data_IF_853025662967
#
_entry.id   IF_853025662967
#
_cell.length_a   1.000
_cell.length_b   1.000
_cell.length_c   1.000
_cell.angle_alpha   90.00
_cell.angle_beta   90.00
_cell.angle_gamma   90.00
#
_symmetry.space_group_name_H-M   'P 1'
#
loop_
_entity.id
_entity.type
_entity.pdbx_description
1 polymer ?
#
# COMPACT_ATOMS: atom_id res chain seq x y z
N UNK A 1 16.58 -31.04 33.79
CA UNK A 1 17.33 -30.54 33.27
C UNK A 1 17.54 -31.16 32.30
N UNK A 2 17.52 -30.31 30.72
CA UNK A 2 16.86 -29.13 30.99
C UNK A 2 15.83 -29.13 30.17
N UNK A 3 14.43 -28.36 30.81
CA UNK A 3 13.62 -27.32 30.06
C UNK A 3 14.11 -26.40 29.49
N UNK A 4 13.76 -25.70 28.09
CA UNK A 4 14.59 -24.34 27.72
C UNK A 4 15.50 -24.69 26.38
N UNK A 5 15.60 -24.26 25.75
CA UNK A 5 14.72 -23.51 24.63
C UNK A 5 13.68 -23.90 23.63
N UNK A 6 12.65 -23.35 24.02
CA UNK A 6 11.30 -22.94 22.97
C UNK A 6 11.96 -21.29 22.21
N UNK A 7 12.63 -21.15 21.12
CA UNK A 7 13.14 -20.36 20.28
C UNK A 7 11.49 -20.16 19.90
N UNK A 8 10.61 -18.72 20.32
CA UNK A 8 9.16 -18.50 20.09
C UNK A 8 9.23 -18.04 18.08
N UNK A 9 9.10 -19.26 17.36
CA UNK A 9 8.61 -18.32 16.05
C UNK A 9 8.07 -16.99 15.63
N UNK A 10 8.31 -16.33 16.01
CA UNK A 10 7.27 -15.03 15.69
C UNK A 10 6.30 -15.41 14.96
N UNK A 11 5.01 -15.25 15.06
CA UNK A 11 3.98 -15.54 13.94
C UNK A 11 4.53 -14.77 12.81
N UNK A 12 4.72 -15.76 11.59
CA UNK A 12 4.50 -14.99 10.18
C UNK A 12 3.43 -13.87 10.36
N UNK A 13 3.86 -12.93 10.00
CA UNK A 13 2.65 -11.99 9.93
C UNK A 13 2.09 -12.49 8.50
N UNK A 14 0.42 -12.83 8.78
CA UNK A 14 -0.17 -13.47 8.01
C UNK A 14 -0.74 -12.18 6.96
N UNK A 15 -0.44 -12.33 5.52
CA UNK A 15 -0.56 -11.92 4.46
C UNK A 15 -1.92 -11.45 4.30
N UNK A 16 -2.39 -9.98 4.62
CA UNK A 16 -3.43 -9.54 4.64
C UNK A 16 -3.85 -9.66 2.96
N UNK A 17 -5.18 -9.80 3.30
CA UNK A 17 -5.41 -9.55 1.40
C UNK A 17 -5.60 -8.27 0.88
N UNK A 18 -5.04 -6.79 1.60
CA UNK A 18 -4.56 -5.56 1.26
C UNK A 18 -3.24 -5.69 0.98
N UNK A 19 -2.23 -6.49 0.73
CA UNK A 19 -1.20 -6.28 0.89
C UNK A 19 -0.98 -5.73 -0.29
N UNK A 20 -1.51 -7.04 -1.39
CA UNK A 20 -1.16 -7.39 -2.42
C UNK A 20 -1.95 -6.25 -3.67
N UNK A 21 -2.81 -5.19 -2.56
CA UNK A 21 -2.97 -3.81 -3.56
C UNK A 21 -1.92 -3.08 -3.40
N UNK A 22 -1.57 -2.94 -1.63
CA UNK A 22 -0.16 -1.90 -1.30
C UNK A 22 0.73 -2.40 -2.59
N UNK A 23 1.42 -3.75 -3.06
CA UNK A 23 2.31 -4.33 -3.47
C UNK A 23 1.76 -3.43 -5.40
N UNK A 24 0.37 -3.39 -5.40
CA UNK A 24 0.16 -3.36 -6.88
C UNK A 24 0.66 -1.40 -6.92
N UNK A 25 -0.01 -0.77 -6.01
CA UNK A 25 0.15 0.63 -5.48
C UNK A 25 1.85 1.00 -5.57
N UNK A 26 2.13 0.48 -4.60
CA UNK A 26 3.65 0.89 -4.90
C UNK A 26 4.64 0.23 -6.19
N UNK A 27 4.37 -0.29 -6.79
CA UNK A 27 4.86 -1.27 -8.12
C UNK A 27 4.52 0.46 -9.12
N UNK A 28 3.00 0.57 -9.20
CA UNK A 28 2.48 2.11 -10.08
C UNK A 28 3.52 3.32 -9.33
N UNK A 29 3.82 3.41 -8.34
CA UNK A 29 3.80 4.63 -7.53
C UNK A 29 5.73 4.88 -8.01
N UNK A 30 6.22 3.68 -7.70
CA UNK A 30 7.17 3.61 -7.91
C UNK A 30 7.85 4.00 -8.88
N UNK A 31 7.11 3.59 -10.15
CA UNK A 31 7.35 3.34 -11.95
C UNK A 31 6.96 5.36 -12.17
N UNK A 32 6.47 6.16 -11.55
CA UNK A 32 5.91 7.41 -11.87
C UNK A 32 6.51 8.13 -11.00
N UNK A 33 7.74 8.27 -9.88
CA UNK A 33 8.14 8.96 -9.12
C UNK A 33 9.76 9.42 -10.00
N UNK A 34 10.41 10.44 -9.53
CA UNK A 34 12.00 10.42 -9.48
C UNK A 34 12.72 9.40 -8.38
N UNK A 35 11.99 10.00 -7.32
CA UNK A 35 13.03 9.52 -5.99
C UNK A 35 12.21 8.05 -5.62
N UNK A 36 12.51 6.71 -5.81
CA UNK A 36 11.82 5.88 -5.22
C UNK A 36 12.01 5.64 -4.15
N UNK A 37 13.29 6.07 -3.39
CA UNK A 37 13.59 5.96 -1.98
C UNK A 37 12.61 6.42 -1.07
N UNK A 38 12.09 7.95 -1.83
CA UNK A 38 11.20 8.51 -0.46
C UNK A 38 10.06 8.65 -0.50
N UNK A 39 9.41 7.19 -1.21
CA UNK A 39 8.35 6.16 -0.96
C UNK A 39 8.07 5.28 0.17
N UNK A 40 7.13 5.77 0.91
CA UNK A 40 6.65 4.95 1.41
C UNK A 40 5.34 4.61 2.13
N UNK A 41 4.40 3.54 2.28
CA UNK A 41 3.60 2.79 2.14
C UNK A 41 3.11 2.52 3.72
N UNK A 42 1.82 3.06 3.96
CA UNK A 42 1.54 2.52 5.08
C UNK A 42 0.04 2.26 4.89
N UNK A 43 -0.43 0.64 5.18
CA UNK A 43 -1.61 0.08 5.45
C UNK A 43 -2.37 -0.08 7.17
N UNK A 44 -3.01 0.78 6.75
CA UNK A 44 -4.38 0.07 8.07
C UNK A 44 -5.40 -0.16 7.95
N UNK A 45 -5.70 -1.53 8.20
CA UNK A 45 -6.43 -2.03 7.82
C UNK A 45 -7.60 -2.40 8.91
N UNK A 46 -8.89 -2.44 8.91
CA UNK A 46 -10.02 -2.59 9.52
C UNK A 46 -10.87 -3.46 9.02
N UNK A 47 -11.96 -3.57 10.03
CA UNK A 47 -13.37 -4.73 9.44
C UNK A 47 -13.84 -4.66 7.80
N UNK A 48 -13.33 -5.38 7.44
CA UNK A 48 -13.63 -5.28 5.83
C UNK A 48 -12.93 -4.30 5.00
N UNK A 49 -12.07 -3.33 5.13
CA UNK A 49 -11.50 -1.92 4.28
C UNK A 49 -10.22 -1.65 4.76
N UNK A 50 -9.29 -1.30 4.02
CA UNK A 50 -7.94 -0.89 3.96
C UNK A 50 -7.57 0.16 3.93
N UNK A 51 -7.46 1.21 4.51
CA UNK A 51 -6.48 2.46 3.94
C UNK A 51 -4.79 2.26 4.04
N UNK A 52 -5.00 2.83 1.98
CA UNK A 52 -3.53 3.03 1.71
C UNK A 52 -2.90 4.31 1.93
N UNK A 53 -1.49 4.45 2.56
CA UNK A 53 -1.44 6.14 2.79
C UNK A 53 0.12 6.05 1.76
N UNK A 54 -0.11 6.45 0.41
CA UNK A 54 1.80 6.56 0.38
C UNK A 54 1.48 8.14 0.68
N UNK A 55 3.04 7.95 1.09
CA UNK A 55 4.30 8.78 1.25
C UNK A 55 4.97 9.27 0.57
N UNK A 56 5.50 10.55 -0.70
CA UNK A 56 6.64 10.56 -1.19
C UNK A 56 6.67 12.36 -1.26
N UNK A 57 7.86 12.82 -2.20
CA UNK A 57 8.15 13.98 -2.01
C UNK A 57 7.53 15.10 -2.62
N UNK A 58 7.16 16.63 -2.27
CA UNK A 58 6.45 17.16 -2.91
C UNK A 58 6.16 17.36 -4.27
N UNK A 59 7.33 17.08 -4.99
CA UNK A 59 7.98 17.03 -6.30
C UNK A 59 7.00 16.00 -6.75
N UNK A 60 7.28 14.43 -6.31
CA UNK A 60 6.53 13.46 -6.71
C UNK A 60 5.19 13.30 -6.62
N UNK A 61 4.67 13.97 -5.78
CA UNK A 61 3.29 13.99 -4.88
C UNK A 61 2.51 14.46 -6.20
N UNK A 62 2.73 15.44 -7.07
CA UNK A 62 2.60 16.18 -8.01
C UNK A 62 2.09 15.33 -9.30
N UNK A 63 3.26 14.73 -9.65
CA UNK A 63 3.70 13.26 -10.68
C UNK A 63 2.27 12.05 -10.16
N UNK A 64 2.30 11.62 -9.08
CA UNK A 64 1.38 10.68 -8.77
C UNK A 64 -0.39 11.10 -8.78
N UNK A 65 -0.40 12.59 -8.13
CA UNK A 65 -1.58 12.61 -8.35
C UNK A 65 -2.01 13.21 -9.61
N UNK A 66 -1.04 13.89 -10.86
CA UNK A 66 -0.97 14.39 -11.73
C UNK A 66 -2.38 15.07 -12.19
N UNK A 67 -2.04 15.77 -13.92
CA UNK A 67 -3.44 16.71 -14.16
C UNK A 67 -4.65 16.52 -13.55
N UNK A 68 -5.13 17.21 -12.78
CA UNK A 68 -6.72 17.21 -12.51
C UNK A 68 -6.74 15.95 -11.77
N UNK A 69 -5.93 15.39 -10.77
CA UNK A 69 -6.25 13.67 -10.23
C UNK A 69 -5.97 12.94 -11.44
N UNK A 70 -5.76 13.19 -12.65
CA UNK A 70 -6.13 11.70 -13.47
C UNK A 70 -5.52 10.48 -12.75
N UNK A 71 -4.15 10.93 -12.95
CA UNK A 71 -3.18 9.42 -12.04
C UNK A 71 -3.95 8.75 -11.25
N UNK A 72 -4.12 9.58 -10.04
CA UNK A 72 -4.60 9.20 -8.67
C UNK A 72 -5.76 7.98 -8.62
N UNK A 73 -6.46 9.18 -9.69
CA UNK A 73 -7.69 8.16 -9.99
C UNK A 73 -8.14 7.05 -10.68
N UNK A 74 -7.29 6.92 -11.38
CA UNK A 74 -6.91 5.42 -12.32
C UNK A 74 -6.32 4.77 -11.35
N UNK A 75 -5.00 4.85 -10.30
CA UNK A 75 -4.39 4.07 -9.33
C UNK A 75 -5.83 3.87 -8.42
N UNK A 76 -6.65 4.46 -7.51
CA UNK A 76 -7.59 4.27 -7.13
C UNK A 76 -8.64 3.06 -7.93
N UNK A 77 -8.93 3.47 -8.99
CA UNK A 77 -9.95 2.72 -9.68
C UNK A 77 -9.04 1.01 -9.80
N UNK A 78 -7.75 0.74 -10.15
CA UNK A 78 -7.24 -0.20 -10.13
C UNK A 78 -7.04 -0.80 -8.74
N UNK A 79 -6.57 0.36 -7.44
CA UNK A 79 -6.82 -0.53 -6.38
C UNK A 79 -7.70 -1.15 -5.59
N UNK A 80 -8.87 -0.81 -6.28
CA UNK A 80 -10.51 -0.98 -5.85
C UNK A 80 -11.24 -2.25 -6.68
N UNK A 81 -10.61 -2.48 -7.68
CA UNK A 81 -10.74 -3.61 -8.68
C UNK A 81 -10.07 -4.68 -8.46
N UNK A 82 -8.84 -4.38 -7.71
CA UNK A 82 -7.75 -5.59 -6.99
C UNK A 82 -8.51 -6.11 -5.29
N UNK A 83 -8.82 -5.16 -4.89
CA UNK A 83 -9.56 -5.07 -3.81
C UNK A 83 -10.69 -5.95 -3.61
N UNK A 84 -11.82 -5.56 -4.31
CA UNK A 84 -12.70 -6.56 -4.64
C UNK A 84 -12.83 -7.91 -5.00
N UNK A 85 -11.78 -7.92 -5.68
CA UNK A 85 -11.11 -9.40 -6.19
C UNK A 85 -10.54 -10.15 -5.17
N UNK A 86 -9.89 -9.88 -4.19
CA UNK A 86 -9.15 -10.34 -2.92
C UNK A 86 -10.02 -9.85 -1.69
N UNK A 87 -11.32 -9.64 -1.81
CA UNK A 87 -12.27 -9.78 -0.87
C UNK A 87 -11.77 -8.39 0.26
N UNK A 88 -11.18 -7.21 0.07
CA UNK A 88 -11.53 -6.36 1.36
C UNK A 88 -11.56 -4.65 0.26
N UNK A 89 -12.67 -4.02 0.78
CA UNK A 89 -12.69 -2.49 0.24
C UNK A 89 -11.18 -1.73 0.24
N UNK A 90 -10.64 -0.55 -0.50
CA UNK A 90 -9.95 0.14 -0.09
C UNK A 90 -9.99 1.17 -0.53
N UNK A 91 -9.16 2.10 0.53
CA UNK A 91 -9.08 3.28 0.10
C UNK A 91 -7.29 3.64 -0.36
N UNK A 92 -7.36 4.50 -1.32
CA UNK A 92 -5.66 5.23 -1.71
C UNK A 92 -5.80 6.44 -1.67
N UNK A 93 -5.17 7.13 -0.43
CA UNK A 93 -4.31 8.44 -0.15
C UNK A 93 -3.20 8.91 -0.70
N UNK A 94 -2.92 9.94 -1.21
CA UNK A 94 -1.50 10.40 -1.56
C UNK A 94 -1.23 11.38 -0.52
N UNK A 95 -0.16 11.57 0.61
CA UNK A 95 0.57 12.19 1.25
C UNK A 95 1.80 13.38 0.44
N UNK A 96 2.50 14.26 0.04
CA UNK A 96 2.96 14.89 -0.27
C UNK A 96 3.36 16.13 0.82
#
# INVERSE_FOLDING_TARGET
>A
MDNTESMLVEPEERELPSDRVADLVEYIVCGLVDDEDAVSLDVTDSEGSSLIEVTCSEADAGRVIGRKGRTIKAIRTLARALGQRVGTAVEVEVIG
#
